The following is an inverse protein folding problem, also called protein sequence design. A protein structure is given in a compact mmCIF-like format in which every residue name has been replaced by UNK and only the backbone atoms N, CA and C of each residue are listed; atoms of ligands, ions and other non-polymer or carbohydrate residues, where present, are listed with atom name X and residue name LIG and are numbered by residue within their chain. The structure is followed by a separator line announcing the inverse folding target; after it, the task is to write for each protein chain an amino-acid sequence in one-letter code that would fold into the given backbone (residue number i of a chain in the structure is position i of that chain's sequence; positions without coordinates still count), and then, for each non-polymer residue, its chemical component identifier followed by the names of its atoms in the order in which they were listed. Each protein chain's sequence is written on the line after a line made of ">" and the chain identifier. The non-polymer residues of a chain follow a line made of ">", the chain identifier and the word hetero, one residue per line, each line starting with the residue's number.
data_IF_776590282174
#
_entry.id   IF_776590282174
#
_cell.length_a   1.000
_cell.length_b   1.000
_cell.length_c   1.000
_cell.angle_alpha   90.00
_cell.angle_beta   90.00
_cell.angle_gamma   90.00
#
_symmetry.space_group_name_H-M   'P 1'
#
loop_
_entity.id
_entity.type
_entity.pdbx_description
1 polymer ?
#
# COMPACT_ATOMS: atom_id res chain seq x y z
N UNK A 1 5.98 14.48 6.53
CA UNK A 1 6.53 12.91 6.61
C UNK A 1 7.54 13.02 5.04
N UNK A 2 8.85 11.86 5.25
CA UNK A 2 9.47 12.12 4.47
C UNK A 2 9.36 11.12 3.47
N UNK A 3 9.55 12.23 2.41
CA UNK A 3 8.98 11.33 0.79
C UNK A 3 10.17 10.73 0.27
N UNK A 4 11.45 10.48 0.47
CA UNK A 4 12.33 9.79 0.27
C UNK A 4 12.61 8.78 0.68
N UNK A 5 11.68 7.81 1.68
CA UNK A 5 11.32 6.72 1.87
C UNK A 5 10.20 6.01 1.07
N UNK A 6 8.75 6.87 0.82
CA UNK A 6 8.33 6.48 -0.29
C UNK A 6 8.27 5.58 -0.89
N UNK A 7 8.36 3.92 -0.85
CA UNK A 7 9.64 3.18 -1.99
C UNK A 7 7.72 1.77 -2.47
N UNK A 8 6.92 2.38 -1.99
CA UNK A 8 6.12 1.29 -2.14
C UNK A 8 4.64 1.95 -2.48
N UNK A 9 3.31 0.68 -3.23
CA UNK A 9 2.52 1.02 -3.41
C UNK A 9 1.92 -0.10 -3.01
N UNK A 10 0.81 -0.61 -2.21
CA UNK A 10 0.05 -2.14 -2.36
C UNK A 10 -1.40 -1.99 -2.58
N UNK A 11 -1.74 -2.78 -3.28
CA UNK A 11 -3.29 -2.97 -3.77
C UNK A 11 -3.88 -3.63 -1.97
N UNK A 12 -4.97 -2.83 -1.55
CA UNK A 12 -5.72 -3.26 -0.56
C UNK A 12 -6.87 -3.33 -1.80
N UNK A 13 -7.48 -4.96 -1.30
CA UNK A 13 -9.00 -5.20 -1.98
C UNK A 13 -9.84 -5.54 -0.67
N UNK A 14 -10.87 -5.56 -0.74
CA UNK A 14 -11.90 -6.09 0.47
C UNK A 14 -13.03 -5.86 -0.72
N UNK A 15 -14.26 -7.07 -0.55
CA UNK A 15 -14.70 -7.24 -1.90
C UNK A 15 -16.58 -6.15 -1.14
N UNK A 16 -16.45 -5.72 -0.21
CA UNK A 16 -17.86 -4.91 -0.12
C UNK A 16 -17.86 -3.73 0.65
N UNK A 17 -16.31 -3.15 1.18
CA UNK A 17 -16.06 -2.07 1.46
C UNK A 17 -14.50 -1.75 1.40
N UNK A 18 -14.26 -0.23 1.66
CA UNK A 18 -13.06 0.52 2.18
C UNK A 18 -12.10 -0.56 3.71
N UNK A 19 -11.35 -1.75 3.22
CA UNK A 19 -10.54 -2.13 4.03
C UNK A 19 -10.13 -1.95 5.56
N UNK A 20 -9.56 -0.66 4.95
CA UNK A 20 -8.55 0.37 6.43
C UNK A 20 -9.38 1.65 6.32
N UNK A 21 -10.66 1.70 6.62
CA UNK A 21 -11.18 3.70 6.47
C UNK A 21 -11.24 4.28 8.17
N UNK A 22 -11.18 3.13 8.79
CA UNK A 22 -11.58 3.05 10.53
C UNK A 22 -10.22 4.03 10.83
N UNK A 23 -9.30 3.79 10.29
CA UNK A 23 -7.84 3.55 10.73
C UNK A 23 -6.98 5.18 10.59
N UNK A 24 -6.94 6.31 11.51
CA UNK A 24 -6.84 7.50 11.46
C UNK A 24 -4.91 7.73 11.12
N UNK A 25 -4.35 9.12 10.85
CA UNK A 25 -3.16 9.77 11.27
C UNK A 25 -2.72 8.61 12.82
N UNK A 26 -1.80 8.36 12.77
CA UNK A 26 -1.23 7.85 14.25
C UNK A 26 -1.84 6.45 14.58
N UNK A 27 -2.68 6.38 13.85
CA UNK A 27 -2.86 4.63 14.31
C UNK A 27 -2.29 3.46 13.95
N UNK A 28 -2.33 2.23 14.90
CA UNK A 28 -1.32 1.48 14.48
C UNK A 28 -2.85 0.48 13.68
N UNK A 29 -1.89 -0.84 12.85
CA UNK A 29 -2.87 -1.85 12.13
C UNK A 29 -2.17 -2.61 11.96
N UNK A 30 -2.39 -4.19 12.04
CA UNK A 30 -2.06 -5.38 10.69
C UNK A 30 -2.33 -5.09 9.57
N UNK A 31 -1.12 -5.18 8.55
CA UNK A 31 -1.63 -4.61 6.73
C UNK A 31 -1.51 -6.01 6.35
N UNK A 32 -2.41 -6.65 5.77
CA UNK A 32 -2.49 -7.87 5.50
C UNK A 32 -1.71 -8.17 4.15
N UNK A 33 -1.19 -9.26 3.77
CA UNK A 33 -0.50 -9.93 2.70
C UNK A 33 -1.55 -11.46 2.11
N UNK A 34 -2.47 -10.97 1.11
CA UNK A 34 -3.39 -12.00 1.01
C UNK A 34 -2.35 -13.41 -0.16
N UNK A 35 -1.90 -14.53 0.63
CA UNK A 35 -1.70 -15.82 -0.67
C UNK A 35 -3.30 -15.51 -1.41
N UNK A 36 -3.07 -15.56 -2.62
CA UNK A 36 -3.64 -16.31 -3.87
C UNK A 36 -3.66 -17.15 -4.06
N UNK A 37 -4.83 -18.23 -4.50
CA UNK A 37 -4.31 -19.61 -4.94
C UNK A 37 -3.07 -19.61 -5.97
N UNK A 38 -1.87 -20.17 -5.96
CA UNK A 38 -1.03 -20.62 -6.53
C UNK A 38 0.54 -19.23 -6.26
N UNK A 39 0.34 -18.59 -5.98
CA UNK A 39 0.69 -17.24 -5.20
C UNK A 39 1.95 -17.62 -4.37
N UNK A 40 3.12 -17.81 -5.02
CA UNK A 40 4.61 -18.28 -3.92
C UNK A 40 5.21 -17.35 -3.58
N UNK A 41 5.78 -17.01 -2.17
CA UNK A 41 6.45 -16.01 -1.80
C UNK A 41 5.87 -14.94 -1.04
N UNK A 42 4.74 -14.68 -1.23
CA UNK A 42 4.13 -13.68 -0.11
C UNK A 42 4.48 -13.02 1.27
N UNK A 43 5.13 -14.53 1.77
CA UNK A 43 5.67 -14.54 3.03
C UNK A 43 7.15 -14.14 3.34
N UNK A 44 7.63 -14.43 2.56
CA UNK A 44 9.18 -13.98 2.22
C UNK A 44 9.15 -12.85 1.92
N UNK A 45 8.34 -12.28 0.95
CA UNK A 45 8.00 -10.66 0.59
C UNK A 45 7.74 -9.90 2.01
N UNK A 46 7.12 -10.43 2.40
CA UNK A 46 6.37 -9.87 3.59
C UNK A 46 7.21 -9.30 4.92
N UNK A 47 8.43 -10.94 4.69
CA UNK A 47 9.46 -10.91 5.93
C UNK A 47 10.10 -9.62 5.67
N UNK A 48 10.72 -9.59 4.31
CA UNK A 48 11.66 -8.94 3.75
C UNK A 48 11.82 -7.63 3.49
N UNK A 49 10.39 -7.03 3.74
CA UNK A 49 10.35 -5.50 3.66
C UNK A 49 11.05 -4.99 5.19
N UNK A 50 11.73 -3.72 4.48
CA UNK A 50 12.47 -3.19 5.29
C UNK A 50 11.68 -2.09 6.44
N UNK A 51 11.99 -2.09 7.93
CA UNK A 51 11.21 -1.46 8.53
C UNK A 51 11.59 0.23 8.29
N UNK A 52 10.44 0.61 8.74
CA UNK A 52 10.68 2.35 8.11
C UNK A 52 10.12 2.82 7.03
N UNK A 53 10.34 1.64 6.01
CA UNK A 53 9.08 1.80 4.28
C UNK A 53 8.00 2.46 4.54
N UNK A 54 8.08 3.75 3.57
CA UNK A 54 6.30 3.93 3.87
C UNK A 54 6.00 3.35 2.26
N UNK A 55 4.82 2.58 2.66
CA UNK A 55 3.92 2.25 1.62
C UNK A 55 2.67 3.10 1.33
N UNK A 56 2.39 4.01 0.28
CA UNK A 56 0.68 4.26 -0.56
C UNK A 56 -0.49 2.69 -0.34
N UNK A 57 -1.48 3.05 0.39
CA UNK A 57 -2.14 2.00 0.29
C UNK A 57 -3.38 2.71 -0.65
N UNK A 58 -3.74 1.94 -1.99
CA UNK A 58 -4.27 1.67 -3.42
C UNK A 58 -5.54 0.84 -2.81
N UNK A 59 -6.76 1.45 -2.13
CA UNK A 59 -8.25 0.82 -2.34
C UNK A 59 -8.85 0.39 -3.20
N UNK A 60 -9.44 -0.75 -3.45
CA UNK A 60 -10.43 -0.33 -4.14
C UNK A 60 -11.80 -0.23 -3.59
N UNK A 61 -12.75 0.50 -4.54
CA UNK A 61 -14.16 0.97 -3.37
C UNK A 61 -15.17 0.01 -4.77
N UNK A 62 -16.14 0.71 -4.54
CA UNK A 62 -17.51 -0.82 -4.85
C UNK A 62 -17.36 -0.16 -6.54
N UNK A 63 -16.69 0.74 -7.10
CA UNK A 63 -17.47 0.68 -8.43
C UNK A 63 -15.80 0.47 -9.51
N UNK A 64 -15.18 -0.80 -8.70
CA UNK A 64 -14.01 -1.37 -9.22
C UNK A 64 -12.93 -0.11 -9.78
N UNK A 65 -12.84 1.10 -9.34
CA UNK A 65 -11.67 1.95 -9.37
C UNK A 65 -11.21 2.04 -7.88
N UNK A 66 -9.88 2.09 -8.04
CA UNK A 66 -8.77 2.40 -7.13
C UNK A 66 -8.20 3.71 -6.59
N UNK A 67 -8.31 3.77 -5.44
CA UNK A 67 -8.29 4.82 -4.88
C UNK A 67 -6.72 5.21 -3.97
N UNK A 68 -6.12 6.72 -4.04
CA UNK A 68 -4.85 6.71 -2.77
C UNK A 68 -5.33 7.02 -1.51
N UNK A 69 -4.98 6.55 -0.25
CA UNK A 69 -6.27 6.24 0.49
C UNK A 69 -5.28 6.84 1.95
N UNK A 70 -4.29 5.78 2.16
CA UNK A 70 -3.33 5.81 3.06
C UNK A 70 -2.02 6.17 2.70
N UNK A 71 -1.15 6.73 3.45
CA UNK A 71 0.20 5.99 3.69
C UNK A 71 0.88 5.95 4.90
N UNK A 72 1.46 4.78 4.80
CA UNK A 72 1.68 3.95 5.90
C UNK A 72 2.98 3.52 5.97
N UNK A 73 3.64 3.44 7.23
CA UNK A 73 5.40 3.30 7.80
C UNK A 73 5.21 1.83 8.13
N UNK A 74 6.01 0.92 7.50
CA UNK A 74 6.44 -0.10 8.70
C UNK A 74 7.12 -0.14 9.73
N UNK A 75 6.58 -0.68 11.15
CA UNK A 75 6.95 0.24 12.75
C UNK A 75 8.10 -0.96 12.89
N UNK A 76 8.05 -2.06 12.31
CA UNK A 76 8.67 -3.04 13.19
C UNK A 76 9.87 -4.30 12.20
N UNK A 77 10.48 -4.93 12.14
CA UNK A 77 10.77 -6.08 11.36
C UNK A 77 10.58 -7.47 11.11
N UNK A 78 10.51 -7.38 9.91
CA UNK A 78 9.64 -9.03 9.52
C UNK A 78 9.19 -9.85 10.62
N UNK A 79 10.90 -9.94 10.81
CA UNK A 79 10.78 -11.49 12.00
C UNK A 79 9.92 -10.74 13.16
N UNK A 80 10.27 -9.69 13.29
CA UNK A 80 9.31 -9.54 14.74
C UNK A 80 7.63 -9.77 14.27
N UNK A 81 7.04 -9.54 13.42
CA UNK A 81 5.67 -9.98 12.89
C UNK A 81 5.48 -11.44 12.38
N UNK A 82 6.64 -12.22 12.21
CA UNK A 82 6.17 -13.27 11.61
C UNK A 82 5.50 -14.42 12.90
N UNK A 83 6.37 -14.09 14.12
CA UNK A 83 5.54 -15.42 15.34
C UNK A 83 3.97 -15.48 15.44
N UNK A 84 3.55 -14.25 14.72
CA UNK A 84 2.17 -13.72 15.40
C UNK A 84 1.09 -13.71 13.93
N UNK A 85 1.90 -14.68 12.73
CA UNK A 85 1.59 -14.91 11.40
C UNK A 85 0.48 -16.37 11.89
N UNK A 86 -0.92 -16.42 10.88
CA UNK A 86 -1.66 -17.41 10.80
C UNK A 86 -1.25 -17.98 9.58
N UNK A 87 -0.16 -19.11 9.15
CA UNK A 87 -0.11 -19.59 7.55
C UNK A 87 -1.24 -20.06 7.20
N UNK A 88 -1.98 -20.84 8.13
CA UNK A 88 -3.54 -20.91 7.31
C UNK A 88 -4.50 -20.02 7.07
N UNK A 89 -4.91 -19.20 7.85
CA UNK A 89 -5.24 -18.32 7.09
C UNK A 89 -4.86 -17.54 5.67
N UNK A 90 -5.84 -17.52 5.09
CA UNK A 90 -5.58 -16.61 3.82
C UNK A 90 -5.34 -15.28 3.95
N UNK A 91 -5.41 -14.58 5.00
CA UNK A 91 -5.01 -13.29 5.73
C UNK A 91 -4.29 -13.30 6.69
N UNK A 92 -3.99 -14.41 7.09
CA UNK A 92 -3.11 -14.71 8.37
C UNK A 92 -1.63 -14.19 8.47
N UNK A 93 -0.86 -13.67 7.26
CA UNK A 93 0.49 -12.91 7.16
C UNK A 93 -0.38 -11.48 6.96
N UNK A 94 0.62 -10.32 7.48
CA UNK A 94 0.80 -8.80 7.85
C UNK A 94 1.93 -8.32 8.05
N UNK A 95 2.03 -7.06 8.31
CA UNK A 95 3.05 -6.46 8.80
C UNK A 95 2.20 -5.21 9.52
N UNK A 96 3.07 -4.79 10.63
CA UNK A 96 2.59 -3.98 11.51
C UNK A 96 2.88 -2.72 10.98
N UNK A 97 1.65 -1.56 10.85
CA UNK A 97 2.23 -0.28 10.22
C UNK A 97 1.67 0.89 10.70
N UNK A 98 2.16 1.95 10.61
CA UNK A 98 1.45 3.09 11.49
C UNK A 98 0.96 4.25 10.29
N UNK A 99 0.19 4.65 10.14
CA UNK A 99 -0.61 5.68 9.44
C UNK A 99 0.39 6.98 9.71
N UNK A 100 0.58 7.65 8.76
CA UNK A 100 1.23 8.88 8.27
C UNK A 100 0.01 9.84 7.94
N UNK A 101 -0.59 9.19 6.85
CA UNK A 101 -1.62 10.48 5.92
C UNK A 101 -2.56 9.37 5.63
N UNK A 102 -3.72 10.07 5.66
CA UNK A 102 -5.25 9.06 5.16
C UNK A 102 -6.14 10.37 4.28
N UNK A 103 -6.92 9.48 3.21
CA UNK A 103 -7.79 10.45 2.31
C UNK A 103 -9.17 11.18 3.09
N UNK A 104 -10.01 11.95 3.32
CA UNK A 104 -11.34 12.03 3.41
C UNK A 104 -12.53 11.38 3.00
N UNK A 105 -12.40 10.06 3.87
CA UNK A 105 -13.53 9.24 3.28
C UNK A 105 -14.80 9.57 3.51
N UNK A 106 -15.27 10.93 4.06
CA UNK A 106 -16.92 11.54 3.77
C UNK A 106 -17.05 12.25 2.85
N UNK A 107 -15.88 12.36 1.63
CA UNK A 107 -15.80 13.28 0.76
C UNK A 107 -14.88 12.01 -0.58
N UNK A 108 -15.72 11.14 -1.08
CA UNK A 108 -14.77 9.89 -1.86
C UNK A 108 -14.55 10.46 -3.82
N UNK A 109 -15.05 11.75 -3.44
CA UNK A 109 -15.24 12.15 -4.87
C UNK A 109 -13.36 12.62 -4.58
N UNK A 110 -13.01 13.42 -3.81
CA UNK A 110 -11.65 13.80 -3.56
C UNK A 110 -10.52 12.89 -3.20
N UNK A 111 -10.90 11.71 -3.33
CA UNK A 111 -9.62 10.88 -2.61
C UNK A 111 -9.68 10.50 -3.98
N UNK A 112 -7.54 10.92 -4.72
CA UNK A 112 -7.14 10.56 -5.79
C UNK A 112 -7.44 8.96 -6.21
N UNK A 113 -7.57 9.11 -7.69
CA UNK A 113 -7.60 8.15 -8.37
C UNK A 113 -6.13 7.63 -8.71
N UNK A 114 -6.06 6.40 -8.40
CA UNK A 114 -4.43 5.57 -8.25
C UNK A 114 -3.78 5.72 -9.81
N UNK A 115 -4.70 5.32 -11.21
CA UNK A 115 -4.56 5.37 -12.09
C UNK A 115 -4.43 7.04 -12.44
N UNK A 116 -4.98 7.59 -12.00
CA UNK A 116 -4.67 9.13 -12.55
C UNK A 116 -3.58 9.81 -12.39
N UNK A 117 -3.16 9.47 -10.56
CA UNK A 117 -2.02 9.92 -10.49
C UNK A 117 -1.00 9.52 -10.70
N UNK A 118 -0.73 8.27 -10.50
CA UNK A 118 0.30 7.08 -10.91
C UNK A 118 1.06 7.35 -12.16
N UNK A 119 0.04 7.56 -13.22
CA UNK A 119 -0.36 7.30 -14.93
C UNK A 119 0.53 6.09 -15.21
N UNK A 120 0.21 5.12 -14.63
CA UNK A 120 0.71 3.63 -14.92
C UNK A 120 -0.47 2.54 -14.59
N UNK A 121 -0.34 2.13 -15.50
CA UNK A 121 -1.38 -0.03 -15.40
C UNK A 121 -0.70 -0.51 -14.31
N UNK A 122 -0.49 -0.81 -12.88
CA UNK A 122 -0.10 -1.51 -12.30
C UNK A 122 -0.44 -3.27 -12.28
N UNK A 123 -1.78 -3.40 -13.18
CA UNK A 123 -2.18 -4.60 -13.07
C UNK A 123 -3.11 -4.68 -11.34
N UNK A 124 -4.61 -5.60 -11.75
CA UNK A 124 -4.85 -6.03 -11.02
C UNK A 124 -4.79 -7.16 -9.93
N UNK A 125 -3.86 -7.91 -10.01
CA UNK A 125 -3.20 -9.54 -9.50
C UNK A 125 -2.70 -8.97 -8.48
N UNK A 126 -2.00 -9.79 -7.24
CA UNK A 126 -1.65 -9.77 -6.23
C UNK A 126 -1.91 -9.17 -4.95
N UNK A 127 -1.90 -9.09 -3.92
CA UNK A 127 -1.92 -8.02 -2.89
C UNK A 127 -0.26 -7.81 -2.14
N UNK A 128 0.19 -7.75 -3.09
CA UNK A 128 1.82 -7.75 -3.07
C UNK A 128 2.12 -6.40 -2.68
N UNK A 129 3.39 -5.61 -2.13
CA UNK A 129 3.49 -4.43 -2.57
C UNK A 129 3.76 -4.43 -3.71
N UNK A 130 4.36 -2.96 -4.42
CA UNK A 130 4.92 -3.12 -5.77
C UNK A 130 5.85 -1.55 -5.46
N UNK A 131 6.81 -2.27 -5.92
CA UNK A 131 7.78 -0.82 -5.78
C UNK A 131 7.24 0.31 -6.78
N UNK A 132 7.56 1.55 -6.26
CA UNK A 132 7.14 2.97 -7.39
C UNK A 132 8.69 3.11 -8.39
N UNK A 133 9.82 2.43 -8.02
CA UNK A 133 11.32 2.74 -8.42
C UNK A 133 11.14 1.62 -9.92
N UNK A 134 9.69 1.16 -10.23
CA UNK A 134 9.54 -0.19 -11.05
C UNK A 134 9.93 0.40 -12.18
N UNK A 135 10.25 -0.39 -13.68
CA UNK A 135 11.04 0.14 -14.61
C UNK A 135 9.78 0.47 -15.45
N UNK A 136 8.21 -0.02 -15.66
CA UNK A 136 7.07 0.49 -16.01
C UNK A 136 6.41 2.40 -15.47
N UNK A 137 6.92 2.33 -14.30
CA UNK A 137 6.46 3.23 -13.83
C UNK A 137 7.82 4.72 -14.42
N UNK A 138 8.92 4.20 -14.02
CA UNK A 138 10.03 5.16 -14.71
C UNK A 138 9.96 4.97 -16.16
N UNK A 139 9.28 4.21 -16.54
CA UNK A 139 9.29 4.80 -18.61
C UNK A 139 7.91 6.22 -18.25
N UNK A 140 7.32 6.39 -17.45
CA UNK A 140 5.96 7.76 -17.61
C UNK A 140 7.26 8.80 -16.57
N UNK A 141 7.89 8.51 -15.56
CA UNK A 141 7.60 9.38 -14.45
C UNK A 141 9.37 9.83 -14.67
N UNK A 142 10.44 9.27 -15.62
CA UNK A 142 11.66 9.00 -15.93
C UNK A 142 12.31 8.68 -14.40
N UNK A 143 12.38 8.75 -13.57
CA UNK A 143 12.98 8.65 -12.35
C UNK A 143 12.05 8.70 -10.95
N UNK A 144 12.30 8.30 -9.92
CA UNK A 144 11.50 8.37 -8.85
C UNK A 144 11.52 9.34 -7.99
N UNK A 145 12.41 10.45 -7.94
CA UNK A 145 12.59 11.58 -7.50
C UNK A 145 11.50 12.50 -8.51
N UNK A 146 11.10 12.57 -8.79
CA UNK A 146 10.25 12.89 -10.08
C UNK A 146 8.75 12.93 -9.65
N UNK A 147 8.56 11.30 -9.57
CA UNK A 147 7.20 10.79 -9.13
C UNK A 147 7.25 11.32 -7.85
N UNK A 148 8.30 11.09 -6.60
CA UNK A 148 8.00 11.47 -5.07
C UNK A 148 7.51 13.17 -5.28
N UNK A 149 8.15 14.05 -5.89
CA UNK A 149 7.90 15.39 -6.24
C UNK A 149 6.09 14.99 -6.24
N UNK A 150 5.85 14.87 -7.64
CA UNK A 150 4.48 14.38 -7.90
C UNK A 150 3.46 14.30 -7.05
N UNK A 151 3.58 12.95 -6.12
CA UNK A 151 2.70 12.43 -5.11
C UNK A 151 3.06 13.69 -3.70
N UNK A 152 4.40 14.47 -3.32
CA UNK A 152 4.30 15.41 -2.33
C UNK A 152 3.15 16.37 -2.55
N UNK A 153 3.10 16.75 -3.92
CA UNK A 153 1.83 17.56 -4.29
C UNK A 153 0.38 17.19 -3.85
N UNK A 154 0.48 15.63 -3.95
CA UNK A 154 -1.25 15.35 -3.84
C UNK A 154 -1.24 14.84 -2.25
N UNK A 155 -0.25 14.62 -1.25
CA UNK A 155 -0.60 13.94 -0.49
C UNK A 155 -0.67 15.30 0.78
N UNK A 156 0.18 17.08 0.36
CA UNK A 156 -0.12 17.96 1.02
C UNK A 156 -1.52 18.47 1.70
#
# INVERSE_FOLDING_TARGET
>A
MDFSRLEYIKNVNDDDKWAYKDYPIGAYFPLNFKKSEGSVGVDSHALNLPKGAFIILSQKHFDHKRYLTHIVELVNEGSEDRPQWDESDTWGIFRWVKVHWVADFNNPSNIPLDQEVLQANWGWFNTQEKSLNSENLMSHWKNIESLRTHLQAIFK
#
